data_IF_601014803506
#
_entry.id   IF_601014803506
#
_cell.length_a   1.000
_cell.length_b   1.000
_cell.length_c   1.000
_cell.angle_alpha   90.00
_cell.angle_beta   90.00
_cell.angle_gamma   90.00
#
_symmetry.space_group_name_H-M   'P 1'
#
loop_
_entity.id
_entity.type
_entity.pdbx_description
1 polymer ?
#
# COMPACT_ATOMS: atom_id res chain seq x y z
N UNK A 1 -9.25 -14.84 -19.21
CA UNK A 1 -9.47 -13.77 -17.12
C UNK A 1 -9.07 -13.35 -16.20
N UNK A 2 -7.74 -13.79 -16.96
CA UNK A 2 -6.47 -13.39 -15.83
C UNK A 2 -6.03 -12.27 -16.21
N UNK A 3 -5.92 -11.87 -17.70
CA UNK A 3 -5.73 -10.60 -18.43
C UNK A 3 -6.12 -9.44 -17.46
N UNK A 4 -7.14 -9.59 -17.98
CA UNK A 4 -8.26 -8.85 -16.88
C UNK A 4 -7.93 -8.23 -15.81
N UNK A 5 -7.94 -9.41 -14.91
CA UNK A 5 -7.53 -8.76 -13.71
C UNK A 5 -6.13 -8.26 -13.19
N UNK A 6 -5.24 -9.02 -14.07
CA UNK A 6 -3.96 -8.38 -13.84
C UNK A 6 -4.26 -6.63 -14.30
N UNK A 7 -4.57 -6.01 -15.25
CA UNK A 7 -4.63 -4.90 -15.93
C UNK A 7 -5.10 -3.81 -14.56
N UNK A 8 -6.95 -4.53 -14.24
CA UNK A 8 -7.63 -4.28 -12.65
C UNK A 8 -6.34 -3.61 -11.51
N UNK A 9 -5.96 -4.85 -11.45
CA UNK A 9 -4.89 -4.94 -10.15
C UNK A 9 -3.76 -3.84 -10.73
N UNK A 10 -3.50 -3.88 -11.79
CA UNK A 10 -2.25 -2.79 -12.05
C UNK A 10 -3.10 -0.64 -12.02
N UNK A 11 -4.47 -0.77 -12.22
CA UNK A 11 -4.94 0.46 -12.33
C UNK A 11 -5.14 0.56 -10.53
N UNK A 12 -5.43 -0.47 -9.80
CA UNK A 12 -5.79 -0.60 -8.43
C UNK A 12 -4.65 0.37 -7.64
N UNK A 13 -3.36 -0.59 -8.01
CA UNK A 13 -1.66 0.01 -7.57
C UNK A 13 -1.70 1.67 -8.32
N UNK A 14 -2.15 2.30 -9.22
CA UNK A 14 -2.00 3.45 -9.52
C UNK A 14 -2.75 4.36 -8.76
N UNK A 15 -4.08 3.98 -8.54
CA UNK A 15 -4.52 4.62 -7.87
C UNK A 15 -4.57 4.59 -6.00
N UNK A 16 -4.13 3.77 -5.86
CA UNK A 16 -2.95 3.77 -4.38
C UNK A 16 -2.00 4.63 -4.42
N UNK A 17 -1.38 4.97 -5.25
CA UNK A 17 0.14 5.51 -5.37
C UNK A 17 -0.56 7.05 -5.58
N UNK A 18 -1.60 7.75 -6.46
CA UNK A 18 -2.38 8.99 -6.22
C UNK A 18 -3.09 9.19 -4.85
N UNK A 19 -3.88 8.17 -4.24
CA UNK A 19 -4.07 7.84 -2.82
C UNK A 19 -2.61 8.90 -1.78
N UNK A 20 -1.94 8.24 -2.28
CA UNK A 20 -0.71 8.40 -1.10
C UNK A 20 -0.46 9.98 -1.22
N UNK A 21 0.15 10.17 -2.47
CA UNK A 21 0.47 11.64 -2.42
C UNK A 21 -0.61 12.56 -2.27
N UNK A 22 -1.24 12.68 -2.65
CA UNK A 22 -3.00 13.11 -1.94
C UNK A 22 -2.72 13.00 -0.15
N UNK A 23 -2.80 11.52 0.33
CA UNK A 23 -2.48 11.74 1.80
C UNK A 23 -1.21 12.23 2.28
N UNK A 24 -0.22 12.54 1.82
CA UNK A 24 0.88 12.77 2.08
C UNK A 24 0.69 14.17 2.42
N UNK A 25 0.21 14.79 1.10
CA UNK A 25 -0.05 16.57 0.85
C UNK A 25 -0.94 17.15 1.95
N UNK A 26 -2.13 16.03 2.14
CA UNK A 26 -3.03 16.93 3.01
C UNK A 26 -2.22 16.36 4.71
N UNK A 27 -1.76 15.46 4.82
CA UNK A 27 -1.12 15.15 6.41
C UNK A 27 0.20 16.23 6.33
N UNK A 28 0.41 17.11 5.73
CA UNK A 28 1.32 18.16 5.98
C UNK A 28 1.01 19.28 6.53
N UNK A 29 -0.55 19.47 5.98
CA UNK A 29 -1.40 20.52 6.12
C UNK A 29 -2.29 20.21 7.66
N UNK A 30 -2.83 18.81 7.79
CA UNK A 30 -3.41 18.87 8.83
C UNK A 30 -3.30 18.16 10.13
N UNK A 31 -1.98 17.38 9.74
CA UNK A 31 -0.83 16.59 10.11
C UNK A 31 -1.36 14.60 10.09
N UNK A 32 -0.74 13.94 10.12
CA UNK A 32 -0.46 12.72 9.81
C UNK A 32 -2.18 11.99 10.96
N UNK A 33 -2.24 11.86 11.77
CA UNK A 33 -3.28 10.96 12.31
C UNK A 33 -5.03 11.52 11.99
N UNK A 34 -4.85 13.06 11.50
CA UNK A 34 -5.94 13.50 10.78
C UNK A 34 -6.31 12.77 9.61
N UNK A 35 -4.63 12.95 8.88
CA UNK A 35 -5.04 12.70 7.23
C UNK A 35 -5.52 11.16 7.52
N UNK A 36 -5.21 10.47 7.91
CA UNK A 36 -5.07 8.95 8.24
C UNK A 36 -7.01 8.58 8.61
N UNK A 37 -7.00 9.89 9.47
CA UNK A 37 -8.73 9.62 9.99
C UNK A 37 -9.85 9.59 8.84
N UNK A 38 -9.31 10.97 8.52
CA UNK A 38 -10.03 11.08 6.99
C UNK A 38 -10.08 10.35 6.19
N UNK A 39 -9.14 9.91 5.71
CA UNK A 39 -9.26 8.53 4.63
C UNK A 39 -10.17 7.90 4.99
N UNK A 40 -9.74 7.07 5.86
CA UNK A 40 -10.92 5.89 6.54
C UNK A 40 -12.22 6.02 7.17
N UNK A 41 -12.53 7.34 7.47
CA UNK A 41 -13.58 7.86 7.68
C UNK A 41 -14.33 7.87 5.87
N UNK A 42 -14.05 8.84 4.98
CA UNK A 42 -13.97 8.60 3.94
C UNK A 42 -14.32 7.47 3.07
N UNK A 43 -13.59 6.65 3.20
CA UNK A 43 -13.78 5.14 2.96
C UNK A 43 -14.76 4.53 3.20
N UNK A 44 -14.88 4.59 4.43
CA UNK A 44 -16.49 4.14 5.37
C UNK A 44 -17.67 4.43 4.35
N UNK A 45 -17.41 5.50 4.70
CA UNK A 45 -18.77 6.63 4.06
C UNK A 45 -18.96 6.09 2.26
N UNK A 46 -18.24 5.50 1.74
CA UNK A 46 -18.37 5.35 0.55
C UNK A 46 -18.56 3.50 -0.04
N UNK A 47 -18.29 2.87 1.28
CA UNK A 47 -17.92 1.24 1.37
C UNK A 47 -19.30 1.10 1.56
N UNK A 48 -19.78 2.16 2.38
CA UNK A 48 -20.98 2.35 3.29
C UNK A 48 -22.59 2.03 2.35
N UNK A 49 -22.02 3.39 1.40
CA UNK A 49 -23.11 3.78 0.00
C UNK A 49 -23.16 2.84 -0.68
N UNK A 50 -22.18 2.06 -1.16
CA UNK A 50 -22.08 1.23 -1.79
C UNK A 50 -22.48 -0.68 -1.75
N UNK A 51 -22.74 -0.90 -0.35
CA UNK A 51 -23.11 -1.87 0.38
C UNK A 51 -24.36 -2.06 0.23
N UNK A 52 -25.14 -0.13 0.70
CA UNK A 52 -26.53 -0.09 0.66
C UNK A 52 -27.00 -0.20 -0.21
N UNK A 53 -26.61 0.55 -1.48
CA UNK A 53 -27.17 0.56 -2.90
C UNK A 53 -27.24 -0.82 -3.76
N UNK A 54 -26.01 -1.32 -3.79
CA UNK A 54 -25.12 -2.53 -4.50
C UNK A 54 -25.25 -4.11 -4.02
N UNK A 55 -24.86 -3.77 -2.61
CA UNK A 55 -24.77 -5.33 -2.23
C UNK A 55 -26.23 -6.10 -1.97
N UNK A 56 -26.23 -7.65 -2.68
CA UNK A 56 -27.35 -8.21 -2.26
C UNK A 56 -27.22 -8.28 -0.46
N UNK A 57 -28.74 -8.19 -0.18
CA UNK A 57 -28.83 -8.97 0.96
C UNK A 57 -27.98 -10.21 1.12
N UNK A 58 -27.40 -10.34 2.18
CA UNK A 58 -26.38 -11.76 2.74
C UNK A 58 -27.02 -12.31 4.07
N UNK A 59 -27.01 -13.47 4.02
CA UNK A 59 -27.72 -14.01 5.56
C UNK A 59 -26.87 -14.41 6.12
N UNK A 60 -25.24 -13.70 5.44
CA UNK A 60 -23.70 -14.18 6.57
C UNK A 60 -24.36 -13.54 7.87
N UNK A 61 -24.25 -14.04 9.29
CA UNK A 61 -24.29 -13.17 10.59
C UNK A 61 -22.50 -13.37 10.80
N UNK A 62 -22.15 -11.81 10.99
CA UNK A 62 -20.75 -11.61 10.80
C UNK A 62 -20.27 -12.02 12.23
N UNK A 63 -21.36 -12.14 13.04
CA UNK A 63 -20.77 -12.93 14.72
C UNK A 63 -20.47 -14.41 14.60
N UNK A 64 -20.61 -15.24 13.17
CA UNK A 64 -20.23 -16.37 13.03
C UNK A 64 -18.71 -16.50 12.61
N UNK A 65 -17.97 -15.39 12.21
CA UNK A 65 -17.13 -15.31 11.51
C UNK A 65 -15.78 -14.88 12.28
N UNK A 66 -15.01 -15.64 12.38
CA UNK A 66 -13.68 -15.71 13.25
C UNK A 66 -13.52 -14.62 12.91
N UNK A 67 -13.53 -14.07 14.93
CA UNK A 67 -12.96 -12.60 14.96
C UNK A 67 -11.48 -12.06 14.48
N UNK A 68 -10.29 -12.95 14.13
CA UNK A 68 -9.12 -12.73 14.13
C UNK A 68 -9.00 -12.15 12.53
N UNK A 69 -10.22 -12.42 11.56
CA UNK A 69 -10.60 -12.04 10.30
C UNK A 69 -11.00 -10.98 10.18
N UNK A 70 -11.27 -9.95 11.13
CA UNK A 70 -12.54 -9.11 11.23
C UNK A 70 -10.94 -7.90 11.61
N UNK A 71 -9.70 -8.02 12.26
CA UNK A 71 -8.72 -7.58 12.43
C UNK A 71 -7.91 -6.89 11.32
N UNK A 72 -8.35 -7.11 9.81
CA UNK A 72 -7.76 -6.56 9.17
C UNK A 72 -7.28 -4.91 8.82
N UNK A 73 -8.15 -4.09 9.65
CA UNK A 73 -8.43 -3.03 9.56
C UNK A 73 -7.19 -2.57 10.71
N UNK A 74 -7.23 -3.30 11.49
CA UNK A 74 -6.13 -2.72 12.37
C UNK A 74 -4.55 -2.71 11.66
N UNK A 75 -4.48 -3.37 11.08
CA UNK A 75 -3.30 -3.44 9.96
C UNK A 75 -2.74 -2.17 9.09
N UNK A 76 -4.43 -1.63 8.56
CA UNK A 76 -4.86 -0.39 7.15
C UNK A 76 -4.01 0.90 8.40
N UNK A 77 -4.49 1.07 9.76
CA UNK A 77 -4.12 1.87 10.36
C UNK A 77 -2.61 2.52 10.08
N UNK A 78 -1.76 2.07 10.51
CA UNK A 78 -0.54 1.55 10.58
C UNK A 78 0.23 1.91 9.51
N UNK A 79 -0.44 0.95 8.92
CA UNK A 79 -0.03 1.72 7.24
C UNK A 79 -0.38 2.64 6.60
N UNK A 80 -1.15 3.17 6.14
CA UNK A 80 -1.81 4.48 6.34
C UNK A 80 -0.65 5.67 7.43
N UNK A 81 -0.91 5.75 8.25
CA UNK A 81 0.20 6.46 9.25
C UNK A 81 1.40 6.60 8.36
N UNK A 82 2.14 5.28 8.04
CA UNK A 82 3.32 5.07 8.05
C UNK A 82 3.79 5.80 6.36
N UNK A 83 2.96 5.14 6.10
CA UNK A 83 2.84 5.73 4.17
C UNK A 83 2.72 7.45 4.23
N UNK A 84 1.79 8.07 4.89
CA UNK A 84 1.84 9.22 4.93
C UNK A 84 3.15 10.42 5.37
N UNK A 85 3.89 9.27 6.49
CA UNK A 85 4.78 10.11 7.23
C UNK A 85 5.87 9.78 5.99
N UNK A 86 6.32 8.07 5.13
CA UNK A 86 7.32 8.05 4.14
C UNK A 86 7.23 9.14 2.70
N UNK A 87 5.70 9.65 2.58
CA UNK A 87 5.91 9.90 1.42
C UNK A 87 6.06 11.94 1.66
N UNK A 88 5.51 12.22 2.90
CA UNK A 88 6.20 13.31 3.40
C UNK A 88 8.14 13.55 3.52
N UNK A 89 8.43 12.37 3.82
CA UNK A 89 10.12 12.22 3.78
C UNK A 89 10.71 12.10 2.88
N UNK A 90 10.68 10.91 2.32
CA UNK A 90 11.31 10.60 1.02
C UNK A 90 10.29 10.64 -0.74
N UNK A 91 9.60 11.13 -0.52
CA UNK A 91 8.59 11.36 -1.80
C UNK A 91 7.75 10.10 -2.42
N UNK A 92 6.73 10.51 -2.68
CA UNK A 92 5.77 9.49 -3.05
C UNK A 92 6.57 8.02 -4.19
N UNK A 93 7.41 8.73 -5.12
CA UNK A 93 7.45 7.05 -5.67
C UNK A 93 8.58 6.22 -4.94
N UNK A 94 9.75 6.82 -4.20
CA UNK A 94 10.17 6.29 -2.98
C UNK A 94 9.60 5.62 -1.86
N UNK A 95 8.66 5.62 -1.73
CA UNK A 95 7.58 5.34 -0.69
C UNK A 95 6.88 3.79 -0.92
N UNK A 96 6.23 4.17 -2.34
CA UNK A 96 5.81 3.65 -3.14
C UNK A 96 6.67 1.80 -3.40
N UNK A 97 7.74 2.44 -3.97
CA UNK A 97 8.58 1.47 -4.12
C UNK A 97 8.69 0.36 -2.72
N UNK A 98 9.15 1.16 -1.73
CA UNK A 98 9.18 0.43 -0.36
C UNK A 98 7.98 -0.18 -0.15
N UNK A 99 6.63 0.15 -0.07
CA UNK A 99 5.47 -0.35 0.09
C UNK A 99 5.89 -1.76 -1.02
N UNK A 100 5.58 -1.65 -1.70
CA UNK A 100 5.53 -2.87 -2.74
C UNK A 100 6.27 -3.35 -2.57
N UNK A 101 7.62 -3.33 -2.22
CA UNK A 101 8.44 -4.49 -2.04
C UNK A 101 8.31 -5.38 -0.57
N UNK A 102 7.92 -4.46 0.61
CA UNK A 102 7.71 -5.20 1.74
C UNK A 102 6.40 -5.48 1.50
N UNK A 103 5.36 -4.96 1.06
CA UNK A 103 4.41 -6.05 0.30
C UNK A 103 4.35 -7.69 -0.15
N UNK A 104 5.49 -7.30 -1.51
CA UNK A 104 5.84 -8.84 -2.50
C UNK A 104 6.34 -9.40 -0.99
N UNK A 105 7.74 -8.95 -0.59
CA UNK A 105 8.11 -10.21 0.40
C UNK A 105 7.44 -10.97 1.55
N UNK A 106 6.51 -9.96 1.92
CA UNK A 106 5.53 -10.67 2.95
C UNK A 106 4.32 -11.80 2.34
N UNK A 107 3.97 -11.04 1.33
CA UNK A 107 2.97 -12.00 0.31
C UNK A 107 3.73 -13.55 -0.15
N UNK A 108 4.85 -13.24 -0.41
CA UNK A 108 5.78 -14.54 -0.57
C UNK A 108 6.18 -15.07 0.90
N UNK A 109 6.03 -14.55 2.03
CA UNK A 109 6.75 -15.36 3.40
C UNK A 109 5.18 -15.94 3.59
N UNK A 110 4.02 -15.59 3.10
CA UNK A 110 2.15 -15.84 3.27
C UNK A 110 2.34 -17.31 2.69
N UNK A 111 2.80 -16.59 1.20
CA UNK A 111 2.55 -18.30 0.24
C UNK A 111 3.27 -19.55 0.95
N UNK A 112 4.91 -19.23 0.84
CA UNK A 112 5.46 -20.77 1.24
C UNK A 112 5.40 -21.28 3.09
N UNK A 113 4.59 -20.58 3.61
CA UNK A 113 4.12 -21.21 4.78
C UNK A 113 2.66 -21.23 5.02
N UNK A 114 1.91 -21.31 4.26
CA UNK A 114 0.65 -21.29 4.10
C UNK A 114 -0.14 -20.25 5.04
N UNK A 115 0.55 -19.59 5.53
CA UNK A 115 -0.57 -18.77 6.95
C UNK A 115 -1.15 -18.26 6.23
N UNK A 116 -2.31 -17.81 7.40
CA UNK A 116 -3.51 -17.37 7.43
C UNK A 116 -4.65 -17.66 6.06
N UNK A 117 -4.37 -19.33 6.25
CA UNK A 117 -5.38 -20.28 5.55
C UNK A 117 -4.80 -20.67 3.99
N UNK A 118 -4.17 -19.93 3.16
CA UNK A 118 -3.75 -19.53 1.96
C UNK A 118 -3.05 -20.79 1.72
N UNK A 119 -3.28 -21.59 0.39
CA UNK A 119 -2.72 -22.78 0.02
C UNK A 119 -1.05 -22.65 -0.23
N UNK A 120 -0.17 -23.40 0.43
CA UNK A 120 1.48 -23.26 -0.12
C UNK A 120 1.40 -23.64 -1.41
N UNK A 121 2.48 -22.00 -1.75
CA UNK A 121 3.53 -22.16 -3.20
C UNK A 121 4.51 -22.42 -2.65
N UNK A 122 5.16 -23.21 -3.12
CA UNK A 122 6.52 -23.32 -3.02
C UNK A 122 7.68 -22.08 -3.63
N UNK A 123 8.95 -21.84 -2.93
CA UNK A 123 9.88 -20.65 -3.91
C UNK A 123 10.38 -21.17 -4.98
N UNK A 124 9.82 -20.57 -5.60
CA UNK A 124 10.50 -20.15 -7.24
C UNK A 124 11.99 -19.23 -6.92
N UNK A 125 12.65 -19.99 -7.81
CA UNK A 125 13.55 -18.98 -8.04
C UNK A 125 13.90 -17.59 -8.84
N UNK A 126 12.07 -17.24 -10.01
CA UNK A 126 11.89 -16.14 -10.16
C UNK A 126 11.21 -15.21 -9.75
N UNK A 127 10.51 -16.15 -8.29
CA UNK A 127 9.87 -14.95 -7.45
C UNK A 127 11.11 -14.36 -6.49
N UNK A 128 11.76 -15.22 -6.28
CA UNK A 128 13.55 -14.74 -5.65
C UNK A 128 14.29 -13.92 -6.16
N UNK A 129 14.22 -13.45 -7.91
CA UNK A 129 14.49 -12.64 -8.80
C UNK A 129 13.81 -11.45 -8.81
N UNK A 130 12.81 -11.69 -8.58
CA UNK A 130 11.51 -10.34 -8.40
C UNK A 130 11.93 -9.86 -7.01
N UNK A 131 12.52 -10.30 -5.96
CA UNK A 131 12.45 -9.43 -4.78
C UNK A 131 14.20 -8.81 -4.99
N UNK A 132 14.90 -9.36 -5.46
CA UNK A 132 16.28 -9.02 -5.59
C UNK A 132 16.05 -7.81 -6.61
N UNK A 133 15.18 -8.02 -7.80
CA UNK A 133 15.30 -6.56 -8.73
C UNK A 133 14.29 -5.45 -8.19
N UNK A 134 13.15 -5.31 -7.42
CA UNK A 134 12.78 -4.69 -6.84
C UNK A 134 13.68 -3.84 -5.33
N UNK A 135 14.57 -4.86 -4.84
CA UNK A 135 15.33 -4.03 -3.57
C UNK A 135 16.44 -3.08 -4.45
N UNK A 136 16.94 -3.90 -5.47
CA UNK A 136 17.95 -2.76 -6.58
C UNK A 136 17.07 -1.69 -6.83
N UNK A 137 15.79 -1.62 -7.53
CA UNK A 137 15.11 -1.08 -7.94
C UNK A 137 14.72 0.53 -6.76
N UNK A 138 14.72 -0.19 -5.69
CA UNK A 138 14.65 0.64 -4.39
C UNK A 138 15.86 1.33 -4.07
N UNK A 139 16.97 1.05 -3.80
CA UNK A 139 18.15 2.15 -3.73
C UNK A 139 18.45 2.49 -4.92
N UNK A 140 18.29 1.95 -6.45
CA UNK A 140 18.70 2.79 -7.64
C UNK A 140 18.00 4.35 -7.00
N UNK A 141 16.52 4.02 -6.84
CA UNK A 141 15.62 5.22 -6.82
C UNK A 141 15.86 5.98 -5.32
N UNK A 142 16.55 5.60 -4.53
CA UNK A 142 16.84 6.29 -3.17
C UNK A 142 17.94 7.10 -3.59
N UNK A 143 18.89 6.45 -4.21
CA UNK A 143 20.03 7.41 -4.36
C UNK A 143 20.25 8.61 -5.51
N UNK A 144 18.58 8.38 -6.39
CA UNK A 144 18.83 9.10 -7.44
C UNK A 144 18.10 9.99 -6.71
N UNK A 145 17.44 10.80 -5.75
CA UNK A 145 16.51 11.12 -4.93
C UNK A 145 17.50 12.20 -4.47
N UNK A 146 18.45 11.65 -3.50
CA UNK A 146 19.69 11.99 -2.80
C UNK A 146 20.36 13.24 -4.01
N UNK A 147 20.46 12.60 -5.15
CA UNK A 147 21.48 13.40 -5.99
C UNK A 147 20.70 14.78 -6.60
N UNK A 148 19.24 14.49 -6.74
CA UNK A 148 18.91 15.53 -7.51
C UNK A 148 18.58 16.55 -6.57
N UNK A 149 18.49 16.45 -5.31
CA UNK A 149 18.14 17.28 -4.41
C UNK A 149 19.49 18.19 -3.81
N UNK A 150 20.40 17.27 -3.90
CA UNK A 150 22.01 18.32 -3.37
C UNK A 150 22.26 18.74 -4.84
N UNK A 151 21.81 18.76 -5.83
CA UNK A 151 22.24 19.64 -7.39
C UNK A 151 21.50 20.70 -7.04
N UNK A 152 19.79 20.82 -6.75
CA UNK A 152 19.10 21.78 -6.15
C UNK A 152 19.51 22.80 -5.55
N UNK A 153 19.87 22.23 -4.35
CA UNK A 153 20.54 23.08 -3.08
C UNK A 153 21.63 24.17 -3.34
N UNK A 154 22.57 23.47 -4.24
CA UNK A 154 23.53 24.15 -4.93
C UNK A 154 23.24 24.95 -5.89
N UNK A 155 22.51 25.06 -6.50
CA UNK A 155 22.24 26.15 -7.47
C UNK A 155 21.15 27.57 -6.76
N UNK A 156 20.97 26.87 -5.49
CA UNK A 156 20.40 27.94 -4.77
C UNK A 156 21.37 29.25 -3.71
N UNK A 157 22.71 28.50 -3.88
CA UNK A 157 23.80 28.91 -3.31
C UNK A 157 24.42 29.90 -3.86
N UNK A 158 24.47 30.02 -5.37
CA UNK A 158 24.94 30.79 -6.71
C UNK A 158 23.89 32.02 -7.05
#
# INVERSE_FOLDING_TARGET
>A
MDTIVIILALCGGALLSVQAARNGRLGSHVGVLRSAFLTFATGALVTGLLILFFAPATSVNLLQVPKWQLLGAFCGVPYIVIMVLAVQRIGTATATVAVIFGQLTMSLLIDNFGWLGNSTMAFSPARLAAVICLALALYLIYTSGKSATSHVAARAEQ
#
